data_IF_814204791559
#
_entry.id   IF_814204791559
#
_cell.length_a   1.000
_cell.length_b   1.000
_cell.length_c   1.000
_cell.angle_alpha   90.00
_cell.angle_beta   90.00
_cell.angle_gamma   90.00
#
_symmetry.space_group_name_H-M   'P 1'
#
loop_
_entity.id
_entity.type
_entity.pdbx_description
1 polymer ?
#
# COMPACT_ATOMS: atom_id res chain seq x y z
N UNK A 1 -19.50 10.47 14.27
CA UNK A 1 -19.37 8.95 13.89
C UNK A 1 -20.34 8.24 14.88
N UNK A 2 -20.73 8.26 16.32
CA UNK A 2 -21.26 7.42 16.19
C UNK A 2 -22.51 7.33 16.20
N UNK A 3 -23.49 8.56 15.55
CA UNK A 3 -24.77 7.74 14.74
C UNK A 3 -24.54 6.99 13.28
N UNK A 4 -23.03 7.57 12.69
CA UNK A 4 -23.16 6.85 10.86
C UNK A 4 -22.97 5.33 12.13
N UNK A 5 -22.06 5.27 12.61
CA UNK A 5 -21.92 3.63 13.27
C UNK A 5 -23.51 2.85 13.53
N UNK A 6 -24.19 3.59 14.19
CA UNK A 6 -25.59 3.39 14.53
C UNK A 6 -26.11 2.92 13.55
N UNK A 7 -26.10 3.69 12.30
CA UNK A 7 -26.88 3.61 11.24
C UNK A 7 -26.60 2.75 10.09
N UNK A 8 -24.99 2.40 9.88
CA UNK A 8 -24.30 1.19 9.43
C UNK A 8 -24.91 -0.08 10.28
N UNK A 9 -24.72 -0.10 11.58
CA UNK A 9 -24.96 -1.46 12.16
C UNK A 9 -26.84 -1.72 12.04
N UNK A 10 -27.81 -1.22 12.14
CA UNK A 10 -29.00 -0.91 11.82
C UNK A 10 -29.45 -1.32 10.61
N UNK A 11 -28.54 -0.51 9.69
CA UNK A 11 -29.02 -0.56 7.84
C UNK A 11 -28.06 -1.91 6.91
N UNK A 12 -26.86 -2.10 7.80
CA UNK A 12 -25.90 -3.37 7.13
C UNK A 12 -25.64 -4.46 7.66
N UNK A 13 -25.76 -4.21 9.34
CA UNK A 13 -25.43 -5.69 9.30
C UNK A 13 -26.24 -6.18 10.63
N UNK A 14 -26.95 -5.39 11.39
CA UNK A 14 -27.91 -6.11 11.64
C UNK A 14 -29.08 -7.14 10.79
N UNK A 15 -29.12 -6.32 9.84
CA UNK A 15 -29.74 -7.49 8.62
C UNK A 15 -28.96 -8.31 8.45
N UNK A 16 -28.21 -8.85 8.71
CA UNK A 16 -27.17 -10.00 8.26
C UNK A 16 -27.01 -11.22 9.38
N UNK A 17 -27.00 -10.38 10.70
CA UNK A 17 -26.59 -10.88 11.76
C UNK A 17 -25.19 -10.51 12.24
N UNK A 18 -24.64 -9.88 11.71
CA UNK A 18 -23.46 -9.27 11.90
C UNK A 18 -23.30 -7.96 13.11
N UNK A 19 -22.71 -7.80 13.97
CA UNK A 19 -22.11 -7.12 14.89
C UNK A 19 -20.74 -6.11 14.12
N UNK A 20 -21.08 -5.02 14.38
CA UNK A 20 -19.78 -3.87 13.70
C UNK A 20 -19.26 -3.71 14.81
N UNK A 21 -18.00 -4.11 15.16
CA UNK A 21 -17.09 -4.06 16.12
C UNK A 21 -16.29 -2.61 15.56
N UNK A 22 -16.08 -2.26 15.16
CA UNK A 22 -14.52 -0.82 14.14
C UNK A 22 -15.48 -0.56 13.10
N UNK A 23 -15.40 0.63 12.51
CA UNK A 23 -15.44 1.43 11.60
C UNK A 23 -14.52 2.28 11.33
N UNK A 24 -13.76 2.92 10.38
CA UNK A 24 -12.80 3.66 9.97
C UNK A 24 -12.94 4.48 8.54
N UNK A 25 -13.54 5.64 8.10
CA UNK A 25 -13.47 6.42 6.90
C UNK A 25 -11.83 6.48 6.41
N UNK A 26 -12.26 6.05 5.30
CA UNK A 26 -10.94 5.60 4.36
C UNK A 26 -10.98 6.40 3.30
N UNK A 27 -10.12 6.68 2.64
CA UNK A 27 -9.79 6.56 1.09
C UNK A 27 -9.05 5.95 0.47
N UNK A 28 -9.34 5.05 -0.73
CA UNK A 28 -8.25 4.22 -1.31
C UNK A 28 -7.20 5.00 -2.24
N UNK A 29 -6.28 4.94 -1.68
CA UNK A 29 -4.75 5.57 -2.37
C UNK A 29 -4.50 5.09 -4.01
N UNK A 30 -4.60 3.56 -3.84
CA UNK A 30 -4.06 3.11 -4.77
C UNK A 30 -4.84 3.73 -6.13
N UNK A 31 -6.03 4.09 -6.47
CA UNK A 31 -6.43 5.01 -7.48
C UNK A 31 -6.22 6.06 -7.61
N UNK A 32 -5.60 6.39 -7.85
CA UNK A 32 -5.36 7.86 -8.91
C UNK A 32 -6.39 8.80 -9.08
N UNK A 33 -7.11 8.24 -9.74
CA UNK A 33 -9.02 9.03 -10.69
C UNK A 33 -9.71 9.04 -9.52
N UNK A 34 -9.61 8.39 -8.84
CA UNK A 34 -11.03 8.29 -7.40
C UNK A 34 -10.83 8.14 -6.30
N UNK A 35 -10.63 9.28 -5.40
CA UNK A 35 -11.15 9.43 -3.70
C UNK A 35 -12.42 9.23 -3.33
N UNK A 36 -12.62 8.32 -4.07
CA UNK A 36 -14.46 8.13 -3.17
C UNK A 36 -14.07 7.69 -1.66
N UNK A 37 -14.56 8.36 -0.34
CA UNK A 37 -14.60 8.17 0.52
C UNK A 37 -15.93 6.89 0.26
N UNK A 38 -15.04 5.63 1.02
CA UNK A 38 -15.31 4.40 1.31
C UNK A 38 -14.92 4.17 3.38
N UNK A 39 -16.15 3.37 3.76
CA UNK A 39 -16.19 3.20 5.56
C UNK A 39 -15.80 1.50 5.00
N UNK A 40 -14.75 1.23 5.97
CA UNK A 40 -13.80 0.47 6.32
C UNK A 40 -14.49 -0.45 7.44
N UNK A 41 -15.17 -1.50 7.55
CA UNK A 41 -16.08 -1.97 8.32
C UNK A 41 -14.88 -3.42 9.25
N UNK A 42 -14.78 -3.69 10.12
CA UNK A 42 -15.06 -5.16 11.10
C UNK A 42 -16.12 -5.29 11.64
N UNK A 43 -16.18 -6.61 11.42
CA UNK A 43 -17.63 -7.23 11.90
C UNK A 43 -17.55 -8.56 12.13
N UNK A 44 -18.23 -9.06 13.55
CA UNK A 44 -18.38 -10.34 13.93
C UNK A 44 -19.61 -10.75 13.79
N UNK A 45 -19.84 -12.16 12.90
CA UNK A 45 -21.24 -13.04 13.54
C UNK A 45 -21.46 -12.97 14.88
N UNK A 46 -23.33 -12.94 15.02
CA UNK A 46 -23.40 -13.01 16.52
C UNK A 46 -23.82 -14.49 16.43
N UNK A 47 -24.00 -15.11 15.51
CA UNK A 47 -24.17 -16.51 15.48
C UNK A 47 -22.45 -17.35 15.22
N UNK A 48 -22.86 -18.37 16.17
CA UNK A 48 -21.68 -19.49 15.97
C UNK A 48 -22.19 -20.43 14.53
N UNK A 49 -21.14 -20.23 13.32
CA UNK A 49 -19.76 -20.50 14.06
C UNK A 49 -19.06 -18.40 14.08
N UNK A 50 -18.61 -18.33 15.13
CA UNK A 50 -17.95 -16.78 14.76
C UNK A 50 -17.17 -16.55 13.37
N UNK A 51 -17.54 -15.91 13.04
CA UNK A 51 -16.71 -15.56 12.00
C UNK A 51 -16.43 -14.20 11.75
N UNK A 52 -14.96 -13.86 11.82
CA UNK A 52 -15.14 -11.93 11.79
C UNK A 52 -14.72 -11.62 10.29
N UNK A 53 -15.24 -10.66 9.73
CA UNK A 53 -15.49 -10.07 7.79
C UNK A 53 -15.20 -8.76 7.94
N UNK A 54 -14.08 -8.25 7.37
CA UNK A 54 -13.82 -6.84 6.58
C UNK A 54 -14.72 -6.33 5.75
N UNK A 55 -15.27 -5.42 5.64
CA UNK A 55 -16.41 -4.74 4.27
C UNK A 55 -16.00 -3.50 4.16
N UNK A 56 -15.93 -3.82 2.68
CA UNK A 56 -15.88 -1.87 2.09
C UNK A 56 -17.75 -1.71 1.66
N UNK A 57 -17.62 -0.58 2.52
CA UNK A 57 -19.07 0.00 2.56
C UNK A 57 -19.23 1.52 1.99
N UNK A 58 -19.65 1.76 1.28
CA UNK A 58 -19.79 2.93 0.39
C UNK A 58 -21.48 3.47 0.55
N UNK A 59 -21.08 4.82 0.85
CA UNK A 59 -22.69 5.70 0.87
C UNK A 59 -23.19 6.06 -0.16
N UNK A 60 -24.49 5.28 -0.40
CA UNK A 60 -24.78 5.68 -2.13
C UNK A 60 -25.58 6.92 -2.05
N UNK A 61 -26.72 7.33 -1.19
CA UNK A 61 -27.52 8.37 -0.62
C UNK A 61 -27.79 8.29 0.67
N UNK A 62 -28.28 9.37 0.82
CA UNK A 62 -28.30 9.52 2.46
C UNK A 62 -29.13 8.31 3.38
N UNK A 63 -28.83 7.83 4.90
CA UNK A 63 -29.22 6.54 4.84
C UNK A 63 -28.92 5.34 4.41
N UNK A 64 -28.36 5.54 2.92
CA UNK A 64 -28.71 4.48 2.26
C UNK A 64 -26.78 3.77 1.83
N UNK A 65 -26.67 2.55 2.16
CA UNK A 65 -24.98 1.51 2.13
C UNK A 65 -25.23 0.45 2.08
N UNK A 66 -24.27 0.66 1.00
CA UNK A 66 -24.16 -0.38 0.00
C UNK A 66 -22.71 -1.65 -0.18
N UNK A 67 -22.38 -2.51 0.31
CA UNK A 67 -21.44 -3.63 0.36
C UNK A 67 -20.69 -3.38 -0.83
N UNK A 68 -19.96 -2.86 -1.20
CA UNK A 68 -19.05 -3.20 -2.28
C UNK A 68 -17.95 -4.60 -2.41
N UNK A 69 -16.79 -4.87 -1.53
CA UNK A 69 -16.76 -5.88 -1.22
C UNK A 69 -16.37 -6.15 0.34
N UNK A 70 -16.13 -7.77 0.66
CA UNK A 70 -16.03 -8.50 1.52
C UNK A 70 -14.29 -9.37 1.57
N UNK A 71 -14.15 -9.30 2.98
CA UNK A 71 -13.28 -9.79 3.29
C UNK A 71 -13.18 -10.80 4.70
N UNK A 72 -12.35 -12.43 4.51
CA UNK A 72 -12.79 -13.00 5.77
C UNK A 72 -10.73 -12.22 6.54
N UNK A 73 -11.05 -12.10 7.90
CA UNK A 73 -10.03 -12.08 8.82
C UNK A 73 -9.13 -12.72 8.74
N UNK A 74 -9.40 -14.39 8.19
CA UNK A 74 -8.58 -14.93 7.64
C UNK A 74 -7.93 -15.27 6.70
N UNK A 75 -7.75 -14.32 5.31
CA UNK A 75 -7.71 -13.94 4.20
C UNK A 75 -6.44 -12.56 4.09
N UNK A 76 -6.68 -12.06 5.44
CA UNK A 76 -5.43 -11.03 5.78
C UNK A 76 -4.29 -11.65 5.93
N UNK A 77 -3.32 -11.16 5.44
CA UNK A 77 -2.18 -11.57 5.52
C UNK A 77 -0.98 -10.33 6.23
N UNK A 78 -1.26 -9.12 5.89
CA UNK A 78 0.01 -8.12 7.08
C UNK A 78 -1.06 -7.32 7.15
N UNK A 79 -0.85 -6.53 7.85
CA UNK A 79 -1.40 -4.69 8.40
C UNK A 79 -0.25 -4.42 8.59
N UNK A 80 0.10 -3.32 7.37
CA UNK A 80 1.30 -1.87 7.88
C UNK A 80 0.76 -0.83 8.22
N UNK A 81 1.24 -0.12 9.12
CA UNK A 81 0.71 0.50 9.87
C UNK A 81 1.59 2.20 9.62
N UNK A 82 2.20 1.81 8.09
CA UNK A 82 2.62 2.94 7.42
C UNK A 82 3.63 3.98 8.56
N UNK A 83 5.22 3.43 8.63
CA UNK A 83 6.11 4.40 9.04
C UNK A 83 6.15 5.08 10.66
N UNK A 84 6.21 4.61 11.79
CA UNK A 84 5.95 4.87 12.74
C UNK A 84 6.46 6.11 13.81
N UNK A 85 7.59 6.55 12.46
CA UNK A 85 8.74 8.09 12.83
C UNK A 85 7.82 8.89 12.58
N UNK A 86 6.53 8.54 11.33
CA UNK A 86 5.36 9.69 10.90
C UNK A 86 4.64 9.49 11.25
N UNK A 87 3.52 10.68 12.03
CA UNK A 87 2.31 10.02 12.16
C UNK A 87 1.40 11.00 10.99
N UNK A 88 1.38 9.42 9.67
CA UNK A 88 0.40 9.65 8.44
C UNK A 88 -0.86 8.59 9.00
N UNK A 89 -2.06 9.14 8.31
CA UNK A 89 -3.51 8.73 8.47
C UNK A 89 -3.11 7.46 7.72
N UNK A 90 -2.09 7.13 6.83
CA UNK A 90 -1.90 5.61 5.74
C UNK A 90 -2.15 4.99 6.45
N UNK A 91 -2.51 4.02 6.04
CA UNK A 91 -2.31 2.01 6.30
C UNK A 91 -2.08 1.38 5.19
N UNK A 92 -1.45 0.42 5.26
CA UNK A 92 -1.57 -0.21 3.90
C UNK A 92 -1.78 -2.26 4.91
N UNK A 93 -2.79 -2.23 3.66
CA UNK A 93 -3.64 -4.17 4.13
C UNK A 93 -3.35 -5.01 3.17
N UNK A 94 -2.80 -6.23 3.22
CA UNK A 94 -2.21 -7.40 2.66
C UNK A 94 -3.66 -8.22 2.21
N UNK A 95 -4.41 -8.32 1.43
CA UNK A 95 -5.58 -8.94 1.64
C UNK A 95 -5.16 -10.52 0.49
N UNK A 96 -4.88 -11.59 0.78
CA UNK A 96 -3.92 -12.76 -0.26
C UNK A 96 -3.27 -11.78 -1.14
N UNK A 97 -3.18 -11.73 -2.23
CA UNK A 97 -1.94 -11.44 -3.29
C UNK A 97 -2.38 -9.75 -3.55
N UNK A 98 -2.86 -9.42 -3.07
CA UNK A 98 -3.62 -7.56 -3.09
C UNK A 98 -3.18 -6.48 -2.04
N UNK A 99 -2.43 -5.88 -2.12
CA UNK A 99 -2.46 -4.72 -1.31
C UNK A 99 -3.32 -3.48 -1.84
N UNK A 100 -3.52 -3.16 -0.71
CA UNK A 100 -4.69 -1.91 -0.36
C UNK A 100 -4.37 -0.65 0.45
N UNK A 101 -4.11 0.03 -0.14
CA UNK A 101 -3.59 1.29 0.72
C UNK A 101 -4.61 2.49 1.10
N UNK A 102 -4.66 2.84 2.21
CA UNK A 102 -5.99 3.21 2.62
C UNK A 102 -5.37 4.44 3.06
N UNK A 103 -6.44 6.14 3.64
CA UNK A 103 -5.90 6.76 4.11
C UNK A 103 -7.10 7.12 4.90
N UNK A 104 -6.91 7.04 5.87
CA UNK A 104 -8.19 7.13 7.03
C UNK A 104 -8.22 9.04 7.32
N UNK A 105 -9.48 8.94 7.59
CA UNK A 105 -9.59 10.68 7.78
C UNK A 105 -8.70 11.31 9.06
N UNK A 106 -8.76 10.26 9.85
CA UNK A 106 -7.79 10.76 10.98
C UNK A 106 -6.91 9.56 11.70
N UNK A 107 -5.99 9.78 12.43
CA UNK A 107 -5.07 9.17 12.92
C UNK A 107 -4.97 8.61 14.27
N UNK A 108 -6.41 8.58 14.85
CA UNK A 108 -6.67 8.49 15.98
C UNK A 108 -8.01 7.27 15.29
N UNK A 109 -8.55 7.31 14.38
CA UNK A 109 -9.58 6.17 13.61
C UNK A 109 -8.49 5.67 13.08
N UNK A 110 -7.28 5.49 12.59
CA UNK A 110 -6.19 4.36 11.95
C UNK A 110 -6.07 3.60 13.34
N UNK A 111 -5.91 4.44 14.05
CA UNK A 111 -5.10 4.10 15.03
C UNK A 111 -6.07 2.67 16.38
N UNK A 112 -7.40 3.29 16.51
CA UNK A 112 -8.54 2.49 16.80
C UNK A 112 -8.35 1.14 15.66
N UNK A 113 -8.67 1.66 14.82
CA UNK A 113 -9.37 0.59 13.85
C UNK A 113 -8.17 -0.82 14.16
N UNK A 114 -7.10 -0.51 13.60
CA UNK A 114 -6.22 -1.28 14.22
C UNK A 114 -5.90 -1.75 15.36
N UNK A 115 -6.09 -1.40 16.46
CA UNK A 115 -6.57 -2.09 17.61
C UNK A 115 -7.28 -2.88 17.75
N UNK A 116 -8.46 -2.48 16.96
CA UNK A 116 -9.75 -3.99 16.95
C UNK A 116 -9.21 -4.60 16.37
N UNK A 117 -8.61 -4.26 15.15
CA UNK A 117 -8.38 -5.63 14.54
C UNK A 117 -7.50 -6.78 14.86
N UNK A 118 -6.46 -6.39 15.63
CA UNK A 118 -5.33 -6.63 16.24
C UNK A 118 -5.70 -7.89 17.92
N UNK A 119 -6.53 -7.27 17.76
CA UNK A 119 -7.51 -7.67 19.25
C UNK A 119 -8.56 -9.00 18.51
N UNK A 120 -9.15 -8.74 17.48
CA UNK A 120 -10.02 -10.24 16.56
C UNK A 120 -9.32 -10.76 16.47
N UNK A 121 -7.78 -10.22 15.58
CA UNK A 121 -6.77 -11.34 15.23
C UNK A 121 -6.54 -11.97 16.16
N UNK A 122 -5.87 -11.57 17.16
CA UNK A 122 -5.63 -12.48 18.47
C UNK A 122 -6.25 -13.66 18.90
N UNK A 123 -7.84 -13.11 19.24
CA UNK A 123 -9.02 -13.41 19.50
C UNK A 123 -9.35 -14.83 18.42
N UNK A 124 -9.37 -14.62 17.28
CA UNK A 124 -10.39 -15.87 16.45
C UNK A 124 -8.97 -16.10 15.30
N UNK A 125 -7.75 -15.63 15.52
CA UNK A 125 -6.80 -16.62 14.56
C UNK A 125 -5.45 -16.75 15.73
N UNK A 126 -5.65 -18.00 16.37
CA UNK A 126 -4.43 -18.06 17.05
C UNK A 126 -3.46 -19.06 16.15
N UNK A 127 -3.61 -19.69 15.30
CA UNK A 127 -2.51 -20.20 14.32
C UNK A 127 -2.09 -19.34 13.48
N UNK A 128 -3.08 -18.48 12.64
CA UNK A 128 -2.49 -17.93 11.54
C UNK A 128 -3.23 -16.76 11.69
N UNK A 129 -2.31 -15.62 12.36
CA UNK A 129 -2.29 -14.20 12.66
C UNK A 129 -1.93 -13.13 11.46
N UNK A 130 -2.61 -12.28 11.02
CA UNK A 130 -1.75 -11.13 9.65
C UNK A 130 -0.48 -10.62 11.19
N UNK A 131 0.39 -10.48 10.02
CA UNK A 131 1.71 -9.59 10.67
C UNK A 131 1.30 -7.68 10.76
N UNK A 132 1.48 -7.52 11.80
CA UNK A 132 1.41 -6.58 12.10
C UNK A 132 2.34 -5.70 11.58
N UNK A 133 2.90 -4.78 11.00
CA UNK A 133 4.20 -4.37 10.80
C UNK A 133 3.90 -2.67 11.08
N UNK A 134 5.13 -2.20 11.59
CA UNK A 134 5.31 -0.56 11.91
C UNK A 134 3.81 -0.12 12.43
N UNK A 135 3.31 -0.73 13.48
CA UNK A 135 2.02 -0.48 14.42
C UNK A 135 3.00 -0.39 16.00
N UNK A 136 2.56 0.22 16.76
CA UNK A 136 2.98 0.56 18.12
C UNK A 136 1.97 -1.01 18.67
N UNK A 137 2.32 -1.93 18.56
CA UNK A 137 1.66 -2.80 19.21
C UNK A 137 1.38 -2.64 20.42
N UNK A 138 0.45 -2.35 21.55
CA UNK A 138 0.49 -2.46 22.61
C UNK A 138 1.04 -3.86 23.21
N UNK A 139 1.72 -3.78 23.57
CA UNK A 139 2.37 -4.26 24.15
C UNK A 139 1.92 -4.48 25.50
N UNK A 140 0.94 -5.48 25.80
CA UNK A 140 0.04 -5.68 27.17
C UNK A 140 1.42 -6.96 27.78
N UNK A 141 2.59 -5.80 28.21
CA UNK A 141 3.78 -6.38 28.93
C UNK A 141 2.80 -5.81 30.12
N UNK A 142 1.92 -6.68 30.74
CA UNK A 142 1.97 -6.71 32.36
C UNK A 142 2.80 -5.65 33.27
N UNK A 143 2.87 -4.40 33.57
CA UNK A 143 3.54 -3.30 33.34
C UNK A 143 4.15 -4.02 35.22
N UNK A 144 5.15 -4.74 34.80
CA UNK A 144 6.29 -4.82 35.90
C UNK A 144 7.04 -3.48 35.74
N UNK A 145 6.14 -2.66 36.51
CA UNK A 145 7.10 -1.39 37.06
C UNK A 145 8.06 -1.54 38.09
N UNK A 146 9.02 -1.99 37.23
CA UNK A 146 10.63 -1.79 38.38
C UNK A 146 10.61 -0.11 38.76
N UNK A 147 9.77 0.05 40.05
CA UNK A 147 10.10 1.00 40.50
C UNK A 147 11.37 0.61 41.53
N UNK A 148 12.59 0.96 40.49
CA UNK A 148 13.66 1.33 41.45
C UNK A 148 14.12 2.07 42.68
N UNK A 149 13.30 1.43 43.04
CA UNK A 149 13.18 2.32 45.05
C UNK A 149 14.61 1.60 45.67
N UNK A 150 15.71 2.38 45.64
CA UNK A 150 16.82 2.62 46.38
C UNK A 150 16.40 2.44 47.58
N UNK A 151 16.44 0.89 48.27
CA UNK A 151 16.91 0.18 49.23
C UNK A 151 17.93 0.03 50.07
N UNK A 152 18.59 0.93 50.36
CA UNK A 152 20.18 0.57 50.72
C UNK A 152 19.72 -0.16 52.16
N UNK A 153 20.65 -1.41 51.93
CA UNK A 153 20.61 -2.35 53.38
C UNK A 153 20.98 -3.44 52.69
N UNK A 154 21.79 -3.63 52.62
CA UNK A 154 23.30 -5.26 53.35
C UNK A 154 22.23 -6.52 53.30
N UNK A 155 21.11 -6.87 52.79
CA UNK A 155 20.13 -8.09 53.04
C UNK A 155 20.72 -9.26 52.27
N UNK A 156 21.93 -10.05 52.72
CA UNK A 156 22.23 -11.53 51.98
C UNK A 156 21.88 -11.90 50.76
N UNK A 157 22.75 -11.46 50.04
CA UNK A 157 22.78 -11.44 48.43
C UNK A 157 22.48 -13.14 47.96
N UNK A 158 22.29 -14.29 48.89
CA UNK A 158 22.08 -15.69 49.22
C UNK A 158 20.56 -15.85 48.55
N UNK A 159 19.89 -15.78 48.64
CA UNK A 159 18.31 -15.41 48.26
C UNK A 159 17.99 -15.32 47.16
N UNK A 160 18.80 -15.37 46.01
CA UNK A 160 18.28 -15.28 44.47
C UNK A 160 16.93 -16.02 43.81
N UNK A 161 15.76 -15.45 44.12
CA UNK A 161 14.78 -15.78 43.52
C UNK A 161 14.44 -17.74 43.40
N UNK A 162 14.15 -17.98 45.05
CA UNK A 162 13.63 -19.06 45.02
C UNK A 162 11.70 -18.76 44.25
N UNK A 163 11.77 -19.35 42.92
CA UNK A 163 10.10 -19.47 41.93
C UNK A 163 10.17 -20.75 42.81
N UNK A 164 8.70 -20.63 43.40
CA UNK A 164 8.06 -21.96 44.08
C UNK A 164 7.54 -22.29 42.65
N UNK A 165 7.23 -23.68 42.37
CA UNK A 165 7.21 -24.36 40.98
C UNK A 165 5.84 -23.93 41.30
N UNK A 166 5.29 -23.69 39.51
CA UNK A 166 3.76 -23.48 39.48
C UNK A 166 3.04 -24.41 39.48
N UNK A 167 1.97 -24.88 40.18
CA UNK A 167 0.86 -25.42 39.71
C UNK A 167 0.95 -26.36 38.16
N UNK A 168 1.16 -25.55 37.15
CA UNK A 168 1.25 -26.56 36.13
C UNK A 168 2.44 -27.17 35.98
N UNK A 169 3.83 -27.12 35.74
CA UNK A 169 4.76 -27.27 36.13
C UNK A 169 4.63 -28.79 37.41
N UNK A 170 4.08 -28.51 38.58
CA UNK A 170 3.77 -29.74 39.34
C UNK A 170 3.10 -30.18 38.43
N UNK A 171 2.08 -30.01 38.20
CA UNK A 171 1.18 -31.14 37.43
C UNK A 171 2.35 -31.95 36.41
N UNK A 172 2.99 -31.55 35.38
CA UNK A 172 3.92 -31.75 34.31
C UNK A 172 4.46 -33.12 35.20
N UNK A 173 5.09 -32.54 36.62
CA UNK A 173 6.38 -33.41 37.19
C UNK A 173 5.66 -34.95 37.52
N UNK A 174 4.74 -34.09 38.10
CA UNK A 174 4.14 -35.30 38.84
C UNK A 174 3.40 -36.24 37.37
N UNK A 175 2.98 -35.64 36.53
CA UNK A 175 2.85 -36.67 34.93
C UNK A 175 3.96 -37.41 34.58
N UNK A 176 4.97 -36.37 34.54
CA UNK A 176 6.43 -37.34 34.17
C UNK A 176 7.25 -38.52 35.35
N UNK A 177 6.83 -38.38 35.97
CA UNK A 177 7.09 -39.41 37.52
C UNK A 177 5.87 -40.42 37.63
N UNK A 178 5.38 -40.07 37.41
CA UNK A 178 3.68 -41.17 36.83
C UNK A 178 4.12 -42.40 35.73
N UNK A 179 4.51 -41.50 34.66
CA UNK A 179 5.08 -42.10 33.24
C UNK A 179 6.05 -42.94 33.50
N UNK A 180 7.34 -42.82 34.11
CA UNK A 180 8.47 -42.98 34.52
C UNK A 180 8.60 -44.57 35.66
N UNK A 181 7.03 -44.32 35.80
CA UNK A 181 7.11 -45.40 36.99
C UNK A 181 8.14 -45.62 38.32
N UNK A 182 8.81 -44.46 38.55
CA UNK A 182 9.70 -43.88 39.42
C UNK A 182 9.00 -43.66 40.52
N UNK A 183 9.06 -44.69 41.83
CA UNK A 183 9.02 -44.19 43.09
C UNK A 183 10.04 -42.73 43.72
N UNK A 184 9.75 -42.69 44.50
CA UNK A 184 10.86 -41.10 45.26
C UNK A 184 12.10 -41.85 45.88
N UNK A 185 12.51 -42.99 45.97
CA UNK A 185 13.57 -43.86 46.02
C UNK A 185 14.30 -43.85 45.03
N UNK A 186 14.07 -43.82 43.87
CA UNK A 186 14.60 -44.25 42.47
C UNK A 186 15.27 -42.98 41.61
N UNK A 187 15.27 -41.96 42.87
CA UNK A 187 16.14 -40.96 42.03
C UNK A 187 17.26 -40.80 41.17
N UNK A 188 18.39 -41.89 41.32
CA UNK A 188 19.19 -42.09 40.57
C UNK A 188 19.30 -42.51 38.69
N UNK A 189 18.09 -43.54 39.01
CA UNK A 189 17.65 -44.22 37.89
C UNK A 189 16.86 -43.40 37.02
N UNK A 190 16.14 -41.97 37.63
CA UNK A 190 15.15 -40.99 37.34
C UNK A 190 16.20 -40.08 36.68
N UNK A 191 17.41 -39.74 36.87
CA UNK A 191 18.72 -39.18 36.91
C UNK A 191 19.13 -39.34 35.27
N UNK A 192 19.80 -40.95 35.46
CA UNK A 192 19.62 -41.72 34.46
C UNK A 192 19.25 -41.59 33.10
N UNK A 193 17.80 -41.81 33.24
CA UNK A 193 16.55 -41.50 32.04
C UNK A 193 16.54 -40.17 31.60
N UNK A 194 16.91 -39.25 32.59
CA UNK A 194 16.68 -37.85 32.18
C UNK A 194 17.39 -37.07 31.46
N UNK A 195 19.24 -38.02 31.66
CA UNK A 195 19.98 -37.40 31.21
C UNK A 195 20.40 -38.11 29.74
N UNK A 196 19.63 -39.17 29.42
CA UNK A 196 19.74 -40.11 28.01
C UNK A 196 18.64 -39.19 27.18
N UNK A 197 17.24 -39.05 27.82
CA UNK A 197 16.25 -38.15 27.23
C UNK A 197 16.68 -36.98 26.67
N UNK A 198 17.82 -36.28 27.52
CA UNK A 198 18.22 -34.96 27.14
C UNK A 198 19.36 -34.74 26.59
N UNK A 199 20.22 -35.44 26.34
CA UNK A 199 20.88 -36.14 25.04
C UNK A 199 19.90 -36.17 23.92
N UNK A 200 18.94 -37.16 23.66
CA UNK A 200 18.67 -37.17 22.65
C UNK A 200 18.03 -36.11 21.64
N UNK A 201 17.35 -35.12 23.17
CA UNK A 201 16.78 -34.10 22.45
C UNK A 201 17.91 -32.94 21.94
N UNK A 202 18.83 -33.07 22.52
CA UNK A 202 19.96 -32.04 22.23
C UNK A 202 20.11 -32.66 20.83
N UNK A 203 20.36 -33.82 20.93
CA UNK A 203 20.88 -34.34 19.40
C UNK A 203 19.31 -33.67 18.35
N UNK A 204 18.18 -34.04 18.49
CA UNK A 204 17.19 -33.77 18.07
C UNK A 204 17.21 -32.22 17.50
N UNK A 205 17.60 -31.88 18.82
CA UNK A 205 17.53 -29.85 18.39
C UNK A 205 18.60 -29.52 17.45
N UNK A 206 19.95 -30.08 17.97
CA UNK A 206 21.33 -29.64 17.27
C UNK A 206 20.58 -30.18 15.50
N UNK A 207 19.90 -31.08 15.14
CA UNK A 207 19.72 -31.38 13.81
C UNK A 207 18.37 -30.35 13.23
N UNK A 208 17.43 -30.58 14.38
CA UNK A 208 16.48 -29.16 13.69
C UNK A 208 17.16 -27.63 13.62
N UNK A 209 18.04 -27.88 13.97
CA UNK A 209 18.99 -26.12 13.80
C UNK A 209 19.82 -26.36 12.68
N UNK A 210 20.47 -27.10 12.35
CA UNK A 210 21.29 -27.31 11.10
C UNK A 210 20.15 -27.91 9.86
N UNK A 211 19.02 -28.15 10.37
CA UNK A 211 17.92 -27.97 9.17
C UNK A 211 17.77 -26.94 8.66
N UNK A 212 17.47 -25.94 9.79
CA UNK A 212 16.75 -24.60 9.27
C UNK A 212 17.83 -23.72 9.06
N UNK A 213 19.08 -24.25 9.06
CA UNK A 213 20.47 -23.19 8.90
C UNK A 213 20.71 -23.79 7.08
N UNK A 214 20.27 -24.76 6.88
CA UNK A 214 20.57 -24.98 5.38
C UNK A 214 19.45 -24.99 4.78
N UNK A 215 17.88 -24.43 5.12
CA UNK A 215 16.82 -24.13 4.73
C UNK A 215 16.90 -22.72 4.72
N UNK A 216 17.71 -22.27 5.30
CA UNK A 216 18.14 -20.72 5.76
C UNK A 216 18.77 -20.13 4.44
N UNK A 217 19.96 -20.59 5.09
CA UNK A 217 21.19 -20.18 3.35
C UNK A 217 20.39 -20.86 1.77
N UNK A 218 19.74 -21.67 1.52
CA UNK A 218 19.06 -21.51 0.67
C UNK A 218 18.14 -20.62 0.10
N UNK A 219 16.99 -20.44 1.14
CA UNK A 219 16.66 -19.02 0.74
C UNK A 219 16.79 -18.15 0.66
N UNK A 220 18.55 -17.59 1.20
CA UNK A 220 19.42 -16.55 1.16
C UNK A 220 19.75 -16.96 -0.33
N UNK A 221 20.39 -18.04 -0.52
CA UNK A 221 21.08 -17.85 -1.91
C UNK A 221 19.59 -17.83 -2.65
N UNK A 222 18.50 -17.57 -2.79
CA UNK A 222 17.32 -17.80 -3.77
C UNK A 222 17.47 -16.31 -3.91
N UNK A 223 17.28 -15.64 -2.83
CA UNK A 223 17.30 -14.30 -2.52
C UNK A 223 18.35 -13.43 -3.36
N UNK A 224 19.35 -13.94 -3.28
CA UNK A 224 20.65 -13.48 -3.83
C UNK A 224 20.61 -13.36 -5.88
N UNK A 225 19.96 -14.43 -6.04
CA UNK A 225 19.72 -15.01 -7.36
C UNK A 225 18.87 -14.35 -8.04
N UNK A 226 17.49 -14.16 -7.20
CA UNK A 226 16.86 -12.92 -7.36
C UNK A 226 16.86 -11.34 -7.55
N UNK A 227 17.99 -11.51 -6.38
CA UNK A 227 18.56 -9.57 -6.59
C UNK A 227 19.38 -9.64 -7.91
N UNK A 228 19.73 -9.83 -8.68
CA UNK A 228 20.87 -10.56 -9.59
C UNK A 228 20.08 -10.40 -10.83
N UNK A 229 18.76 -11.41 -11.07
CA UNK A 229 18.20 -10.94 -12.00
C UNK A 229 17.56 -9.54 -12.03
N UNK A 230 17.11 -9.33 -11.17
CA UNK A 230 16.31 -7.80 -10.47
C UNK A 230 17.33 -6.70 -11.69
N UNK A 231 18.74 -7.07 -10.75
CA UNK A 231 20.12 -6.05 -11.32
C UNK A 231 19.58 -6.03 -13.01
N UNK A 232 19.70 -7.18 -13.62
CA UNK A 232 19.76 -7.69 -15.11
C UNK A 232 18.67 -6.84 -15.81
N UNK A 233 17.54 -6.83 -15.55
CA UNK A 233 16.36 -6.00 -15.27
C UNK A 233 16.10 -4.61 -15.21
N UNK A 234 16.85 -3.99 -14.35
CA UNK A 234 17.25 -2.79 -14.16
C UNK A 234 17.92 -2.34 -15.58
N UNK A 235 18.77 -2.90 -15.89
CA UNK A 235 19.96 -2.36 -17.03
C UNK A 235 19.09 -2.76 -18.19
N UNK A 236 18.11 -3.37 -18.46
CA UNK A 236 17.16 -3.78 -19.71
C UNK A 236 16.46 -2.75 -19.75
N UNK A 237 15.96 -2.14 -18.55
CA UNK A 237 15.11 -0.81 -18.76
C UNK A 237 15.44 0.09 -18.76
N UNK A 238 16.59 0.93 -17.92
CA UNK A 238 17.47 1.48 -18.64
C UNK A 238 17.98 1.65 -20.44
N UNK A 239 17.97 0.98 -20.97
CA UNK A 239 18.20 0.65 -22.33
C UNK A 239 17.14 0.90 -23.20
N UNK A 240 15.95 0.68 -22.75
CA UNK A 240 14.40 1.47 -23.18
C UNK A 240 14.30 2.42 -22.29
N UNK A 241 14.53 3.09 -22.07
CA UNK A 241 14.76 4.29 -20.96
C UNK A 241 15.33 5.32 -22.25
N UNK A 242 16.53 4.58 -22.35
CA UNK A 242 17.54 5.30 -23.66
C UNK A 242 17.23 5.45 -24.80
N UNK A 243 16.36 4.58 -25.22
CA UNK A 243 16.00 4.53 -27.13
C UNK A 243 14.42 5.45 -26.43
N UNK A 244 13.69 5.56 -25.14
CA UNK A 244 12.73 6.54 -25.11
C UNK A 244 12.89 7.98 -25.00
N UNK A 245 14.06 8.14 -24.31
CA UNK A 245 15.04 9.54 -24.78
C UNK A 245 15.51 10.05 -26.17
N UNK A 246 15.76 9.06 -27.06
CA UNK A 246 15.98 9.31 -28.52
C UNK A 246 14.52 9.23 -29.34
N UNK A 247 13.60 8.75 -29.01
CA UNK A 247 12.35 8.57 -29.78
C UNK A 247 11.95 9.98 -29.05
N UNK A 248 11.70 10.59 -28.04
CA UNK A 248 11.01 11.84 -27.36
C UNK A 248 12.28 13.24 -28.48
N UNK A 249 13.42 12.85 -28.37
CA UNK A 249 14.26 14.21 -28.91
C UNK A 249 13.71 14.51 -30.24
N UNK A 250 13.92 13.03 -30.86
CA UNK A 250 13.18 12.91 -32.26
C UNK A 250 11.74 12.97 -33.05
N UNK A 251 10.93 13.17 -31.74
CA UNK A 251 9.58 13.32 -31.64
C UNK A 251 9.14 15.08 -31.83
N UNK A 252 10.44 15.83 -30.46
CA UNK A 252 10.82 17.45 -30.55
C UNK A 252 11.05 17.55 -32.20
N UNK A 253 12.31 17.23 -32.41
CA UNK A 253 13.04 17.65 -33.52
C UNK A 253 11.83 17.34 -34.64
N UNK A 254 10.80 16.86 -34.92
CA UNK A 254 9.57 16.56 -35.96
C UNK A 254 8.77 17.61 -35.57
N UNK A 255 8.35 17.74 -34.52
CA UNK A 255 7.28 19.11 -34.12
C UNK A 255 7.92 20.37 -34.43
N UNK A 256 9.06 20.70 -34.25
CA UNK A 256 9.66 21.67 -34.57
C UNK A 256 9.52 21.94 -36.22
N UNK A 257 10.27 20.72 -37.05
CA UNK A 257 10.12 21.16 -38.28
C UNK A 257 9.04 21.41 -39.04
N UNK A 258 7.24 20.61 -38.36
CA UNK A 258 6.16 20.97 -38.67
C UNK A 258 6.05 22.00 -38.54
N UNK A 259 6.74 22.89 -37.34
CA UNK A 259 5.62 23.98 -37.44
C UNK A 259 6.36 24.79 -38.07
N UNK A 260 7.77 24.95 -38.31
CA UNK A 260 8.62 25.89 -39.24
C UNK A 260 8.07 25.64 -40.38
N UNK A 261 8.02 24.67 -40.99
CA UNK A 261 7.11 23.97 -42.08
C UNK A 261 5.63 24.53 -42.35
N UNK A 262 4.98 24.81 -41.30
CA UNK A 262 3.96 25.61 -41.06
C UNK A 262 3.54 27.02 -41.70
N UNK A 263 4.12 27.81 -41.15
CA UNK A 263 5.12 29.07 -41.04
C UNK A 263 5.74 29.52 -42.47
N UNK A 264 6.64 28.50 -43.03
CA UNK A 264 6.84 28.79 -44.34
C UNK A 264 5.91 28.37 -45.51
N UNK A 265 5.00 27.54 -45.39
CA UNK A 265 4.10 27.26 -45.89
C UNK A 265 3.30 28.52 -46.16
N UNK A 266 3.00 28.73 -44.77
CA UNK A 266 1.97 30.21 -44.64
C UNK A 266 2.74 31.33 -45.22
N UNK A 267 3.52 31.55 -44.80
CA UNK A 267 4.33 33.03 -45.54
C UNK A 267 4.38 32.92 -47.48
N UNK A 268 4.83 31.99 -47.39
CA UNK A 268 4.63 31.41 -49.22
C UNK A 268 3.45 31.84 -49.82
N UNK A 269 1.86 31.16 -49.21
CA UNK A 269 1.52 31.45 -49.69
C UNK A 269 0.29 32.78 -49.42
N UNK A 270 0.99 33.25 -48.15
CA UNK A 270 0.83 35.42 -48.33
C UNK A 270 1.24 36.14 -49.48
N UNK A 271 2.40 35.87 -49.44
CA UNK A 271 3.10 35.74 -50.70
C UNK A 271 3.01 35.84 -52.30
N UNK A 272 2.50 34.67 -52.20
CA UNK A 272 1.91 33.90 -53.58
C UNK A 272 0.39 35.54 -54.25
N UNK A 273 -0.42 35.36 -52.79
CA UNK A 273 -1.31 35.56 -53.07
C UNK A 273 -1.24 37.46 -53.27
N UNK A 274 -0.46 38.06 -52.74
CA UNK A 274 0.04 39.47 -52.93
C UNK A 274 0.81 39.41 -53.82
N UNK A 275 1.31 38.72 -54.90
CA UNK A 275 1.89 39.06 -55.87
C UNK A 275 0.80 38.67 -56.91
N UNK A 276 -0.32 37.80 -56.68
CA UNK A 276 -1.31 37.91 -57.57
C UNK A 276 -2.05 38.65 -57.34
N UNK A 277 -2.42 39.30 -56.51
CA UNK A 277 -2.85 40.54 -56.74
C UNK A 277 -2.23 41.74 -56.86
N UNK A 278 -1.15 41.65 -56.89
CA UNK A 278 -0.24 42.97 -57.83
C UNK A 278 -0.09 42.91 -58.89
N UNK A 279 -0.31 41.36 -59.51
CA UNK A 279 -0.31 41.30 -60.97
C UNK A 279 -1.35 41.96 -61.28
N UNK A 280 -2.39 41.31 -61.20
CA UNK A 280 -3.76 41.46 -61.38
C UNK A 280 -4.39 43.21 -61.25
N UNK A 281 -3.29 43.49 -60.44
CA UNK A 281 -3.70 45.43 -60.11
C UNK A 281 -2.66 45.84 -61.17
N UNK A 282 -1.77 45.42 -61.83
CA UNK A 282 -0.83 45.92 -62.68
C UNK A 282 -1.31 45.37 -64.29
N UNK A 283 -2.66 44.24 -64.44
CA UNK A 283 -2.96 43.85 -65.37
C UNK A 283 -3.82 44.95 -65.66
N UNK A 284 -4.67 45.30 -64.76
CA UNK A 284 -5.39 46.35 -64.98
C UNK A 284 -5.54 47.51 -65.48
N UNK A 285 -3.93 48.01 -65.80
CA UNK A 285 -3.53 49.07 -65.94
C UNK A 285 -3.61 48.97 -67.80
N UNK A 286 -4.60 48.47 -67.98
CA UNK A 286 -5.06 48.62 -69.87
C UNK A 286 -4.45 49.18 -70.70
N UNK A 287 -4.25 48.56 -71.94
CA UNK A 287 -3.98 49.63 -73.10
C UNK A 287 -4.41 50.60 -73.31
N UNK A 288 -6.12 50.73 -72.95
CA UNK A 288 -6.71 51.70 -73.11
C UNK A 288 -6.35 53.01 -72.11
N UNK A 289 -5.76 52.59 -70.61
CA UNK A 289 -5.35 53.78 -70.05
C UNK A 289 -4.03 53.81 -70.34
N UNK A 290 -3.04 53.90 -71.10
CA UNK A 290 -1.95 53.41 -71.95
C UNK A 290 -2.32 54.73 -73.36
N UNK A 291 -3.11 54.36 -74.09
CA UNK A 291 -3.76 55.24 -74.63
C UNK A 291 -4.11 56.60 -74.42
N UNK A 292 -4.99 56.63 -73.44
CA UNK A 292 -5.97 57.29 -72.55
C UNK A 292 -4.96 58.92 -72.63
N UNK A 293 -3.81 58.29 -71.64
CA UNK A 293 -2.57 58.72 -71.10
C UNK A 293 -1.78 59.35 -72.17
N UNK A 294 -0.87 58.73 -72.99
CA UNK A 294 -0.81 58.66 -74.72
C UNK A 294 -1.27 59.88 -75.49
N UNK A 295 -2.70 60.43 -75.34
CA UNK A 295 -3.41 60.85 -76.13
C UNK A 295 -4.00 62.00 -75.08
N UNK A 296 -3.44 62.01 -74.30
CA UNK A 296 -4.20 63.24 -72.75
C UNK A 296 -3.63 64.64 -73.64
N UNK A 297 -5.04 65.45 -74.12
CA UNK A 297 -4.95 66.32 -74.40
C UNK A 297 -5.43 67.66 -73.18
N UNK A 298 -4.37 67.94 -72.27
CA UNK A 298 -4.66 68.46 -71.03
C UNK A 298 -4.68 70.05 -71.26
N UNK A 299 -5.69 70.24 -72.08
CA UNK A 299 -6.58 71.36 -72.23
C UNK A 299 -8.27 71.25 -72.21
N UNK A 300 -8.52 70.19 -73.05
CA UNK A 300 -9.35 69.57 -72.32
C UNK A 300 -10.03 68.95 -71.21
N UNK A 301 -11.35 69.42 -70.39
CA UNK A 301 -11.55 68.88 -69.05
C UNK A 301 -12.21 67.86 -69.16
N UNK A 302 -12.65 67.35 -70.28
CA UNK A 302 -13.12 66.04 -70.76
C UNK A 302 -12.17 64.78 -70.99
N UNK A 303 -10.98 65.06 -71.51
CA UNK A 303 -9.97 63.89 -71.52
C UNK A 303 -9.50 64.04 -70.38
N UNK A 304 -9.37 64.89 -69.51
CA UNK A 304 -8.62 64.61 -68.10
C UNK A 304 -9.67 63.71 -67.18
N UNK A 305 -11.00 63.81 -67.56
CA UNK A 305 -12.04 62.87 -66.91
C UNK A 305 -11.63 61.30 -67.31
N UNK A 306 -11.14 61.20 -68.59
CA UNK A 306 -10.73 59.72 -69.03
C UNK A 306 -9.73 59.42 -68.49
N UNK A 307 -8.81 59.79 -68.23
CA UNK A 307 -7.37 59.45 -67.45
C UNK A 307 -7.66 59.21 -66.38
#
# INVERSE_FOLDING_TARGET
MRAIISDLQRAVFQVADERLVAVANIVRVDNKKCRKPTFLCLAVTTDQPIAVRLYFVRNEKEGCYKKKRQFTLRDVKTVDGINPRKLTPEFDLVVDDRLFRFCASTTEEKDSFIKQLYKFANKYLPIQKPDFVNIPIPVETPHIAVVAEHVDGDTDEGLVDYQPISAKEEVDFRRLLARANLTIGEADKFATVLTSQLQLLDGANIQSIMDSETAVNDLIGLVEDALEEVDFLDKELDSFDQLLYHVRDSVELIEEKDSLGCVERKNTRILKDFLSELVTTVDIVSDDHIRALQSANLSDPISISRC
#
